data_IF_187568377224
#
_entry.id   IF_187568377224
#
_cell.length_a   1.000
_cell.length_b   1.000
_cell.length_c   1.000
_cell.angle_alpha   90.00
_cell.angle_beta   90.00
_cell.angle_gamma   90.00
#
_symmetry.space_group_name_H-M   'P 1'
#
loop_
_entity.id
_entity.type
_entity.pdbx_description
1 polymer ?
#
# COMPACT_ATOMS: atom_id res chain seq x y z
N UNK A 1 -3.69 13.09 -15.44
CA UNK A 1 -3.39 13.68 -14.06
C UNK A 1 -4.54 12.92 -13.36
N UNK A 2 -3.84 11.78 -12.36
CA UNK A 2 -5.27 11.17 -11.49
C UNK A 2 -5.85 12.32 -10.73
N UNK A 3 -7.00 12.12 -10.06
CA UNK A 3 -7.22 13.00 -8.82
C UNK A 3 -6.80 13.16 -7.90
N UNK A 4 -6.25 11.48 -7.06
CA UNK A 4 -5.33 11.35 -6.45
C UNK A 4 -4.04 12.03 -6.28
N UNK A 5 -3.10 12.15 -7.03
CA UNK A 5 -2.38 13.43 -7.73
C UNK A 5 -2.65 14.50 -7.21
N UNK A 6 -3.81 15.16 -8.40
CA UNK A 6 -3.57 16.35 -8.48
C UNK A 6 -4.11 17.01 -6.76
N UNK A 7 -5.18 15.86 -6.04
CA UNK A 7 -5.38 16.25 -4.91
C UNK A 7 -4.11 16.63 -3.42
N UNK A 8 -3.26 15.60 -3.98
CA UNK A 8 -1.99 15.34 -3.49
C UNK A 8 -1.23 16.89 -3.58
N UNK A 9 -0.93 17.02 -5.49
CA UNK A 9 -0.21 18.71 -5.50
C UNK A 9 -0.84 19.86 -5.05
N UNK A 10 -2.24 19.91 -4.84
CA UNK A 10 -2.82 20.81 -4.61
C UNK A 10 -2.04 20.99 -2.53
N UNK A 11 -2.39 19.97 -2.46
CA UNK A 11 -2.13 19.51 -0.76
C UNK A 11 -1.11 20.77 -0.65
N UNK A 12 0.36 19.96 -1.02
CA UNK A 12 1.38 20.32 -1.31
C UNK A 12 1.77 21.64 -1.20
N UNK A 13 1.30 22.16 -2.47
CA UNK A 13 1.43 23.68 -2.93
C UNK A 13 0.69 25.18 -2.08
N UNK A 14 0.01 24.54 -1.63
CA UNK A 14 -1.37 25.68 -0.93
C UNK A 14 -0.42 26.03 0.27
N UNK A 15 0.27 27.12 -0.02
CA UNK A 15 0.91 28.03 1.94
C UNK A 15 -0.49 28.23 2.59
N UNK A 16 -1.33 28.82 1.79
CA UNK A 16 -2.34 29.60 2.45
C UNK A 16 -3.23 28.56 3.24
N UNK A 17 -3.81 29.13 5.07
CA UNK A 17 -4.77 28.29 5.91
C UNK A 17 -5.77 28.04 4.82
N UNK A 18 -6.38 27.47 4.28
CA UNK A 18 -7.47 27.43 3.41
C UNK A 18 -8.16 26.09 3.56
N UNK A 19 -9.75 26.41 3.97
CA UNK A 19 -10.81 25.17 4.52
C UNK A 19 -10.12 23.70 3.88
N UNK A 20 -9.98 23.20 5.35
CA UNK A 20 -10.07 21.73 5.37
C UNK A 20 -10.85 21.10 4.24
N UNK A 21 -10.75 20.60 2.96
CA UNK A 21 -10.90 19.31 2.44
C UNK A 21 -11.14 18.50 2.77
N UNK A 22 -11.78 17.64 3.81
CA UNK A 22 -11.57 16.29 3.78
C UNK A 22 -11.17 14.67 3.17
N UNK A 23 -10.36 14.91 3.69
CA UNK A 23 -9.27 13.73 2.76
C UNK A 23 -10.05 12.22 2.60
N UNK A 24 -9.89 11.56 1.64
CA UNK A 24 -10.99 10.38 1.57
C UNK A 24 -10.16 9.32 2.21
N UNK A 25 -8.95 9.45 2.53
CA UNK A 25 -8.49 8.30 3.25
C UNK A 25 -8.66 7.58 4.93
N UNK A 26 -8.35 9.04 6.02
CA UNK A 26 -7.57 8.78 7.02
C UNK A 26 -9.19 9.18 7.88
N UNK A 27 -9.66 10.32 7.78
CA UNK A 27 -10.91 10.89 8.77
C UNK A 27 -12.48 11.08 7.86
N UNK A 28 -13.30 10.35 7.78
CA UNK A 28 -14.70 10.92 7.92
C UNK A 28 -14.84 11.36 9.20
N UNK A 29 -16.06 12.10 8.42
CA UNK A 29 -16.75 12.71 10.08
C UNK A 29 -17.89 11.81 10.30
N UNK A 30 -18.20 11.63 11.19
CA UNK A 30 -19.55 11.04 12.24
C UNK A 30 -20.44 11.89 12.10
N UNK A 31 -21.67 11.16 11.63
CA UNK A 31 -22.85 12.35 12.20
C UNK A 31 -22.85 13.10 12.98
N UNK A 32 -22.52 12.73 14.06
CA UNK A 32 -22.20 13.31 15.78
C UNK A 32 -20.83 14.75 15.58
N UNK A 33 -20.22 14.56 14.04
CA UNK A 33 -18.81 15.59 14.13
C UNK A 33 -17.40 15.02 14.78
N UNK A 34 -17.53 13.69 15.50
CA UNK A 34 -16.64 12.82 15.60
C UNK A 34 -15.38 12.61 14.66
N UNK A 35 -14.21 12.59 14.48
CA UNK A 35 -13.21 11.77 13.29
C UNK A 35 -13.66 10.53 13.29
N UNK A 36 -13.77 9.23 12.74
CA UNK A 36 -14.08 8.49 12.27
C UNK A 36 -12.46 7.66 11.57
N UNK A 37 -11.88 6.48 11.77
CA UNK A 37 -10.76 6.20 11.43
C UNK A 37 -10.93 4.81 10.46
N UNK A 38 -9.84 4.48 9.51
CA UNK A 38 -10.07 3.52 8.69
C UNK A 38 -10.58 2.43 9.26
N UNK A 39 -10.48 1.84 10.67
CA UNK A 39 -11.06 0.86 11.27
C UNK A 39 -12.49 0.66 11.94
N UNK A 40 -12.75 1.57 12.26
CA UNK A 40 -14.08 2.00 12.82
C UNK A 40 -15.05 1.31 11.92
N UNK A 41 -15.80 0.21 12.54
CA UNK A 41 -16.99 -0.32 12.44
C UNK A 41 -18.32 0.57 12.97
N UNK A 42 -18.14 1.10 14.33
CA UNK A 42 -19.14 1.97 14.94
C UNK A 42 -18.48 3.38 15.75
N UNK A 43 -19.15 4.44 15.77
CA UNK A 43 -18.51 5.53 16.29
C UNK A 43 -18.70 5.23 17.91
N UNK A 44 -17.50 5.84 18.13
CA UNK A 44 -17.31 5.81 20.00
C UNK A 44 -17.93 6.74 21.17
N UNK A 45 -18.15 7.73 20.05
CA UNK A 45 -19.57 8.84 21.00
C UNK A 45 -20.50 8.77 20.50
N UNK A 46 -21.54 8.30 19.51
CA UNK A 46 -22.44 8.33 18.89
C UNK A 46 -22.73 6.99 19.14
N UNK A 47 -22.08 5.95 19.07
CA UNK A 47 -22.34 4.33 18.87
C UNK A 47 -23.12 4.12 17.63
N UNK A 48 -22.99 5.35 16.06
CA UNK A 48 -23.60 5.18 15.15
C UNK A 48 -22.85 4.03 14.57
N UNK A 49 -23.50 3.21 13.69
CA UNK A 49 -22.63 2.13 12.63
C UNK A 49 -21.97 2.80 11.63
N UNK A 50 -21.01 2.49 11.34
CA UNK A 50 -20.22 3.10 10.16
C UNK A 50 -19.55 1.69 9.35
N UNK A 51 -19.32 2.36 8.36
CA UNK A 51 -18.31 1.36 7.21
C UNK A 51 -17.89 2.22 6.13
N UNK A 52 -16.44 1.84 5.34
CA UNK A 52 -15.73 2.24 4.24
C UNK A 52 -16.35 1.93 3.29
N UNK A 53 -16.85 2.75 2.17
CA UNK A 53 -17.21 2.70 1.30
C UNK A 53 -16.51 2.77 -0.24
N UNK A 54 -15.67 1.78 -0.72
CA UNK A 54 -14.71 2.06 -1.88
C UNK A 54 -14.80 2.28 -2.54
N UNK A 55 -16.24 2.77 -3.36
CA UNK A 55 -15.72 3.81 -4.73
C UNK A 55 -15.79 5.36 -4.36
N UNK A 56 -16.21 5.68 -2.96
CA UNK A 56 -15.55 7.01 -2.45
C UNK A 56 -14.49 7.20 -2.05
N UNK A 57 -14.08 5.73 -1.24
CA UNK A 57 -12.72 5.49 -0.78
C UNK A 57 -12.69 6.15 0.67
N UNK A 58 -13.86 6.48 1.42
CA UNK A 58 -13.97 7.40 2.71
C UNK A 58 -14.43 6.11 3.70
N UNK A 59 -14.32 6.21 4.82
CA UNK A 59 -15.66 6.19 6.07
C UNK A 59 -16.78 6.92 5.86
N UNK A 60 -17.32 5.96 5.95
CA UNK A 60 -18.94 6.68 6.21
C UNK A 60 -20.05 6.29 7.78
N UNK A 61 -20.80 7.14 7.59
CA UNK A 61 -21.78 6.83 8.79
C UNK A 61 -22.88 6.28 8.13
N UNK A 62 -23.57 5.24 8.75
CA UNK A 62 -24.65 4.46 8.10
C UNK A 62 -25.89 4.16 9.01
N UNK A 63 -27.08 4.52 7.78
CA UNK A 63 -28.43 4.68 8.53
C UNK A 63 -29.21 2.88 7.93
N UNK A 64 -29.99 2.95 8.99
CA UNK A 64 -31.15 1.99 8.38
C UNK A 64 -31.31 1.99 7.57
N UNK A 65 -31.77 0.46 6.48
CA UNK A 65 -31.99 0.92 4.99
C UNK A 65 -33.43 0.46 5.45
N UNK A 66 -34.42 -0.38 4.29
CA UNK A 66 -35.29 -1.20 4.21
C UNK A 66 -35.11 -2.34 4.45
N UNK A 67 -35.06 -3.19 5.30
CA UNK A 67 -35.09 -4.30 5.75
C UNK A 67 -33.79 -5.03 6.67
N UNK A 68 -33.28 -6.00 7.07
CA UNK A 68 -32.49 -6.41 7.59
C UNK A 68 -30.77 -6.73 6.61
N UNK A 69 -30.11 -6.52 8.07
CA UNK A 69 -28.91 -5.51 7.06
C UNK A 69 -28.36 -4.76 5.86
N UNK A 70 -29.86 -4.41 5.35
CA UNK A 70 -29.70 -3.06 4.79
C UNK A 70 -29.39 -1.88 4.97
N UNK A 71 -28.48 -0.77 4.60
CA UNK A 71 -28.20 0.51 5.10
C UNK A 71 -27.71 1.51 4.17
N UNK A 72 -28.05 2.82 4.48
CA UNK A 72 -27.86 3.86 3.72
C UNK A 72 -26.92 5.01 3.99
N UNK A 73 -26.29 5.77 2.94
CA UNK A 73 -25.49 6.55 3.37
C UNK A 73 -26.33 7.96 2.86
N UNK A 74 -26.08 9.15 3.64
CA UNK A 74 -26.52 10.21 3.38
C UNK A 74 -25.88 10.88 2.23
N UNK A 75 -27.27 10.91 1.54
CA UNK A 75 -26.68 11.85 0.14
C UNK A 75 -26.38 10.87 -0.86
N UNK A 76 -26.15 9.01 -1.01
CA UNK A 76 -26.28 8.16 -2.20
C UNK A 76 -27.47 7.63 -1.87
N UNK A 77 -28.33 7.45 -3.19
CA UNK A 77 -29.23 7.00 -3.49
C UNK A 77 -29.32 5.40 -3.20
N UNK A 78 -27.94 4.71 -3.60
CA UNK A 78 -27.88 3.57 -3.27
C UNK A 78 -28.08 2.79 -2.45
N UNK A 79 -28.52 1.27 -2.22
CA UNK A 79 -28.31 1.10 -0.74
C UNK A 79 -27.36 0.12 -0.72
N UNK A 80 -26.86 -0.31 0.53
CA UNK A 80 -25.38 -1.00 0.78
C UNK A 80 -25.63 -1.99 2.09
N UNK A 81 -24.84 -3.22 1.57
CA UNK A 81 -24.60 -4.32 2.63
C UNK A 81 -23.44 -4.09 3.27
N UNK A 82 -23.27 -4.63 4.69
CA UNK A 82 -21.33 -4.40 5.24
C UNK A 82 -21.11 -6.46 4.97
N UNK A 83 -19.83 -6.33 4.39
CA UNK A 83 -19.60 -7.35 4.30
C UNK A 83 -19.45 -8.09 5.48
N UNK A 84 -19.83 -9.75 4.59
CA UNK A 84 -20.12 -11.02 5.59
C UNK A 84 -18.94 -11.42 6.85
N UNK A 85 -17.74 -10.86 6.41
CA UNK A 85 -16.53 -10.99 7.39
C UNK A 85 -16.67 -9.75 8.58
N UNK A 86 -17.65 -8.80 8.86
CA UNK A 86 -17.34 -8.22 9.85
C UNK A 86 -17.39 -8.79 11.12
N UNK A 87 -18.53 -9.88 11.37
CA UNK A 87 -18.58 -10.42 12.72
C UNK A 87 -18.03 -11.63 12.84
N UNK A 88 -16.36 -11.92 11.84
CA UNK A 88 -16.09 -12.81 11.69
C UNK A 88 -14.69 -12.05 12.48
N UNK A 89 -13.49 -12.95 12.61
CA UNK A 89 -12.44 -12.38 13.63
C UNK A 89 -11.47 -11.54 12.22
N UNK A 90 -11.81 -11.75 11.02
CA UNK A 90 -11.46 -10.24 9.86
C UNK A 90 -12.05 -9.23 10.45
N UNK A 91 -13.11 -8.84 11.23
CA UNK A 91 -13.47 -7.86 11.80
C UNK A 91 -13.59 -6.38 10.26
N UNK A 92 -14.02 -7.27 9.22
CA UNK A 92 -14.08 -6.63 8.25
C UNK A 92 -15.59 -4.84 8.36
N UNK A 93 -15.33 -4.31 8.13
CA UNK A 93 -16.10 -2.59 7.87
C UNK A 93 -16.50 -2.15 6.94
N UNK A 94 -16.27 -2.74 5.60
CA UNK A 94 -16.31 -2.33 4.18
C UNK A 94 -17.70 -2.47 3.59
N UNK A 95 -18.20 -1.81 2.96
CA UNK A 95 -19.45 -1.83 2.06
C UNK A 95 -19.35 -2.38 0.88
N UNK A 96 -20.54 -2.85 0.38
CA UNK A 96 -20.74 -3.88 -1.16
C UNK A 96 -22.14 -3.03 -0.91
N UNK A 97 -22.60 -2.77 -2.35
CA UNK A 97 -23.97 -2.43 -2.85
C UNK A 97 -24.79 -3.74 -2.46
N UNK A 98 -26.12 -3.21 -1.76
CA UNK A 98 -27.05 -4.15 -2.00
C UNK A 98 -27.34 -5.17 -2.93
N UNK A 99 -27.17 -4.85 -4.38
CA UNK A 99 -27.62 -5.37 -5.37
C UNK A 99 -26.18 -6.70 -5.84
N UNK A 100 -25.16 -6.47 -5.34
CA UNK A 100 -23.96 -7.37 -5.48
C UNK A 100 -24.50 -8.90 -4.77
N UNK A 101 -23.89 -9.98 -6.24
CA UNK A 101 -24.31 -11.47 -5.92
C UNK A 101 -23.79 -11.69 -4.89
N UNK A 102 -22.89 -11.05 -4.74
CA UNK A 102 -22.04 -12.03 -3.45
C UNK A 102 -21.80 -11.28 -1.81
N UNK A 103 -21.19 -11.75 -0.80
CA UNK A 103 -22.02 -11.56 0.45
C UNK A 103 -20.40 -10.63 0.85
N UNK A 104 -19.32 -10.74 0.19
CA UNK A 104 -17.73 -10.42 0.57
C UNK A 104 -17.55 -9.03 -0.29
N UNK A 105 -16.98 -8.08 0.51
CA UNK A 105 -16.28 -6.81 -0.33
C UNK A 105 -15.35 -6.79 -1.21
N UNK A 106 -14.84 -6.02 -2.36
CA UNK A 106 -14.17 -6.10 -2.97
C UNK A 106 -12.51 -6.67 -2.36
N UNK A 107 -12.14 -6.28 -1.18
CA UNK A 107 -11.09 -6.68 -0.63
C UNK A 107 -11.13 -7.73 0.20
N UNK A 108 -12.20 -8.37 0.42
CA UNK A 108 -12.14 -9.71 1.15
C UNK A 108 -12.66 -10.86 0.08
N UNK A 109 -13.12 -10.69 -1.28
CA UNK A 109 -13.23 -11.25 -2.19
C UNK A 109 -11.86 -11.88 -2.70
N UNK A 110 -10.98 -11.22 -2.24
CA UNK A 110 -9.87 -11.57 -3.18
C UNK A 110 -8.66 -12.69 -1.92
N UNK A 111 -9.62 -13.20 -1.08
CA UNK A 111 -8.98 -14.01 -0.37
C UNK A 111 -9.19 -15.75 -1.32
N UNK A 112 -8.24 -16.39 -1.72
CA UNK A 112 -8.58 -17.43 -1.91
C UNK A 112 -8.27 -18.85 -0.75
N UNK A 113 -7.35 -18.15 -0.14
CA UNK A 113 -7.94 -19.46 0.86
C UNK A 113 -6.97 -18.08 2.31
N UNK A 114 -8.16 -18.63 3.54
CA UNK A 114 -8.17 -17.93 4.79
C UNK A 114 -7.53 -19.08 5.33
N UNK A 115 -6.73 -18.75 6.88
CA UNK A 115 -6.07 -19.72 7.95
C UNK A 115 -7.48 -20.68 8.10
N UNK A 116 -6.76 -21.94 9.14
CA UNK A 116 -7.96 -22.77 9.42
C UNK A 116 -8.16 -22.25 11.14
N UNK A 117 -8.63 -21.74 10.74
CA UNK A 117 -9.98 -20.86 12.22
C UNK A 117 -9.62 -22.03 13.05
N UNK A 118 -9.74 -23.10 13.14
CA UNK A 118 -9.74 -24.59 14.20
C UNK A 118 -8.69 -24.65 15.21
N UNK A 119 -7.53 -24.16 14.18
CA UNK A 119 -6.03 -23.99 14.71
C UNK A 119 -6.60 -22.03 15.76
N UNK A 120 -5.66 -22.58 17.30
CA UNK A 120 -5.87 -21.35 18.26
C UNK A 120 -4.68 -19.93 18.07
N UNK A 121 -5.20 -19.06 17.73
CA UNK A 121 -4.58 -17.32 17.50
C UNK A 121 -4.70 -18.02 15.90
N UNK A 122 -5.44 -17.93 15.20
CA UNK A 122 -5.21 -17.79 13.72
C UNK A 122 -6.08 -16.73 13.16
N UNK A 123 -7.37 -16.60 14.22
CA UNK A 123 -8.45 -15.66 14.03
C UNK A 123 -7.59 -14.34 14.53
N UNK A 124 -6.80 -14.24 15.18
CA UNK A 124 -5.94 -12.94 15.14
C UNK A 124 -5.02 -12.65 14.12
N UNK A 125 -4.61 -13.47 13.88
CA UNK A 125 -3.42 -13.68 13.12
C UNK A 125 -4.14 -13.32 11.88
N UNK A 126 -4.85 -13.95 11.39
CA UNK A 126 -6.34 -13.68 9.88
C UNK A 126 -6.62 -12.00 10.06
N UNK A 127 -6.81 -11.55 11.42
CA UNK A 127 -7.32 -10.15 11.55
C UNK A 127 -6.23 -9.05 11.22
N UNK A 128 -5.14 -9.33 11.84
CA UNK A 128 -3.75 -8.85 11.84
C UNK A 128 -3.44 -8.24 9.60
N UNK A 129 -3.56 -9.65 9.63
CA UNK A 129 -3.62 -9.35 7.61
C UNK A 129 -4.63 -8.79 6.94
N UNK A 130 -5.59 -9.33 7.13
CA UNK A 130 -6.47 -8.64 6.81
C UNK A 130 -6.72 -6.90 6.88
N UNK A 131 -6.24 -6.26 8.12
CA UNK A 131 -5.86 -5.22 8.37
C UNK A 131 -5.14 -4.39 6.97
N UNK A 132 -3.41 -5.15 7.25
CA UNK A 132 -2.83 -4.65 6.50
C UNK A 132 -3.09 -4.71 4.78
N UNK A 133 -3.90 -5.85 4.58
CA UNK A 133 -4.19 -6.07 3.41
C UNK A 133 -5.73 -4.87 2.63
N UNK A 134 -6.46 -4.96 4.03
CA UNK A 134 -7.79 -3.82 3.30
C UNK A 134 -6.84 -2.32 3.02
N UNK A 135 -5.45 -1.75 3.74
CA UNK A 135 -4.98 -0.90 3.89
C UNK A 135 -4.42 -0.52 2.04
N UNK A 136 -4.04 -1.61 1.81
CA UNK A 136 -2.97 -1.70 0.58
C UNK A 136 -4.38 -1.65 -0.29
N UNK A 137 -5.57 -2.50 -0.56
CA UNK A 137 -6.54 -2.86 -1.57
C UNK A 137 -7.25 -1.02 -1.33
N UNK A 138 -7.42 -0.28 -0.27
CA UNK A 138 -7.93 1.01 -0.54
C UNK A 138 -6.76 1.82 -0.84
N UNK A 139 -5.45 1.55 -0.79
CA UNK A 139 -4.55 2.56 -1.66
C UNK A 139 -4.55 1.96 -3.26
N UNK A 140 -4.83 0.94 -3.64
CA UNK A 140 -4.84 0.68 -5.29
C UNK A 140 -6.44 1.00 -6.08
N UNK A 141 -7.12 0.65 -5.23
CA UNK A 141 -8.38 1.36 -5.24
C UNK A 141 -8.14 3.00 -5.61
N UNK A 142 -7.79 3.99 -4.64
CA UNK A 142 -7.83 5.35 -4.90
C UNK A 142 -6.72 5.56 -6.00
N UNK A 143 -5.79 5.22 -6.19
CA UNK A 143 -4.44 5.29 -7.05
C UNK A 143 -5.27 4.95 -8.61
N UNK A 144 -6.25 3.98 -8.55
CA UNK A 144 -7.14 3.58 -9.92
C UNK A 144 -6.66 3.05 -10.54
N UNK A 145 -5.75 1.94 -9.55
CA UNK A 145 -5.31 0.73 -10.30
C UNK A 145 -6.31 -0.06 -10.83
N UNK A 146 -5.69 -1.35 -11.86
CA UNK A 146 -7.03 -2.46 -12.26
C UNK A 146 -6.72 -3.51 -11.28
N UNK A 147 -7.61 -3.15 -10.35
CA UNK A 147 -8.04 -4.70 -9.15
C UNK A 147 -8.89 -5.45 -9.81
N UNK A 148 -8.50 -6.47 -10.43
CA UNK A 148 -9.68 -7.61 -10.13
C UNK A 148 -9.76 -9.30 -9.82
N UNK A 149 -10.45 -9.32 -9.15
CA UNK A 149 -10.41 -11.02 -8.63
C UNK A 149 -10.07 -12.00 -9.10
N UNK A 150 -9.04 -12.93 -9.21
CA UNK A 150 -8.91 -14.13 -9.49
C UNK A 150 -10.19 -14.79 -9.83
N UNK A 151 -11.59 -14.49 -8.76
CA UNK A 151 -12.46 -15.17 -9.17
C UNK A 151 -13.08 -14.48 -10.36
N UNK A 152 -12.92 -13.50 -10.96
CA UNK A 152 -13.32 -12.92 -12.20
C UNK A 152 -12.81 -13.19 -13.40
N UNK A 153 -11.51 -13.19 -13.10
CA UNK A 153 -10.20 -13.60 -14.58
C UNK A 153 -9.35 -14.12 -13.30
N UNK A 154 -9.27 -15.60 -14.25
CA UNK A 154 -8.50 -16.93 -13.16
C UNK A 154 -7.09 -16.30 -13.72
N UNK A 155 -6.62 -16.10 -14.88
CA UNK A 155 -5.60 -15.63 -15.88
C UNK A 155 -4.83 -14.57 -14.93
N UNK A 156 -5.23 -13.26 -15.04
CA UNK A 156 -5.15 -12.16 -15.22
C UNK A 156 -5.45 -11.61 -13.45
N UNK A 157 -6.35 -11.79 -13.08
CA UNK A 157 -6.83 -11.21 -11.13
C UNK A 157 -5.90 -11.57 -10.40
N UNK A 158 -5.90 -10.90 -9.18
CA UNK A 158 -5.15 -11.02 -8.04
C UNK A 158 -5.76 -12.07 -7.40
N UNK A 159 -5.69 -12.64 -6.27
CA UNK A 159 -5.55 -13.61 -4.95
C UNK A 159 -4.57 -13.73 -3.65
N UNK A 160 -5.03 -13.82 -2.51
CA UNK A 160 -4.46 -13.87 -1.54
C UNK A 160 -4.50 -15.54 -1.09
N UNK A 161 -3.35 -16.04 -0.70
CA UNK A 161 -3.39 -17.29 0.27
C UNK A 161 -2.67 -16.77 1.67
N UNK A 162 -3.68 -16.68 2.92
CA UNK A 162 -3.05 -17.27 3.84
C UNK A 162 -2.57 -18.16 4.71
N UNK A 163 -1.18 -19.00 4.32
CA UNK A 163 -1.36 -20.78 5.05
C UNK A 163 -0.07 -20.29 6.12
N UNK A 164 -0.56 -21.33 6.69
CA UNK A 164 0.15 -21.83 7.98
C UNK A 164 1.20 -23.46 7.52
N UNK A 165 1.93 -23.83 8.43
CA UNK A 165 3.19 -25.27 8.06
C UNK A 165 1.41 -25.64 7.84
N UNK A 166 2.46 -26.68 6.75
CA UNK A 166 1.67 -28.10 6.16
C UNK A 166 1.50 -28.81 7.45
N UNK A 167 0.88 -30.15 6.58
CA UNK A 167 0.41 -31.42 7.58
C UNK A 167 1.81 -31.75 8.17
N UNK A 168 3.17 -31.86 7.59
CA UNK A 168 4.42 -32.29 7.90
C UNK A 168 5.52 -30.97 8.70
N UNK A 169 4.42 -29.78 8.79
CA UNK A 169 4.64 -28.55 9.79
C UNK A 169 6.26 -28.27 9.03
N UNK A 170 6.03 -28.01 7.44
CA UNK A 170 7.25 -27.12 6.93
C UNK A 170 6.30 -26.16 6.74
N UNK A 171 7.11 -24.82 6.57
CA UNK A 171 6.55 -23.12 6.32
C UNK A 171 6.21 -23.48 5.25
N UNK A 172 5.18 -22.74 4.60
CA UNK A 172 4.46 -22.45 3.37
C UNK A 172 5.90 -21.49 2.60
N UNK A 173 5.75 -21.64 1.27
CA UNK A 173 6.75 -20.48 0.37
C UNK A 173 6.21 -19.69 0.70
N UNK A 174 6.25 -18.15 1.02
CA UNK A 174 5.92 -17.13 0.46
C UNK A 174 6.17 -16.45 -0.83
N UNK A 175 5.08 -15.57 -1.32
CA UNK A 175 6.12 -15.16 -2.51
C UNK A 175 4.81 -14.78 -3.16
N UNK A 176 5.13 -14.33 -4.38
CA UNK A 176 3.72 -14.47 -5.68
C UNK A 176 4.25 -15.51 -6.99
N UNK A 177 2.99 -15.76 -7.74
CA UNK A 177 2.84 -16.52 -8.71
C UNK A 177 1.79 -16.31 -9.54
N UNK A 178 1.84 -15.26 -10.75
CA UNK A 178 0.64 -15.14 -12.01
C UNK A 178 -0.52 -14.39 -11.43
N UNK A 179 -0.20 -13.18 -10.12
CA UNK A 179 -1.50 -12.41 -9.55
C UNK A 179 -2.09 -13.71 -8.77
N UNK A 180 -1.52 -14.38 -8.19
CA UNK A 180 -1.50 -15.53 -6.36
C UNK A 180 -0.19 -14.99 -5.45
N UNK A 181 -0.81 -14.63 -4.44
CA UNK A 181 0.37 -13.56 -3.59
C UNK A 181 -0.31 -14.51 -2.53
N UNK A 182 1.05 -15.30 -1.81
CA UNK A 182 0.70 -16.23 -0.76
C UNK A 182 1.77 -15.41 0.31
N UNK A 183 1.17 -15.57 1.46
CA UNK A 183 1.70 -15.26 3.15
C UNK A 183 2.06 -16.41 4.04
N UNK A 184 3.01 -16.65 4.51
CA UNK A 184 2.92 -17.19 5.45
C UNK A 184 2.04 -16.73 6.78
N UNK A 185 1.31 -16.74 7.68
CA UNK A 185 0.06 -17.00 8.28
C UNK A 185 1.28 -16.77 9.85
N UNK A 186 2.80 -17.13 9.75
CA UNK A 186 3.21 -16.58 10.70
C UNK A 186 3.99 -15.21 11.38
N UNK A 187 3.96 -14.70 10.20
CA UNK A 187 4.12 -13.09 9.86
C UNK A 187 3.25 -12.15 10.49
N UNK A 188 2.11 -12.26 10.48
CA UNK A 188 1.04 -11.48 11.00
C UNK A 188 1.65 -11.88 13.26
N UNK A 189 2.58 -12.82 13.83
CA UNK A 189 3.07 -12.41 15.06
C UNK A 189 4.32 -11.51 14.86
N UNK A 190 4.21 -10.54 15.43
CA UNK A 190 5.19 -9.11 15.83
C UNK A 190 6.78 -9.89 16.32
N UNK A 191 6.83 -10.80 17.39
CA UNK A 191 8.15 -11.78 17.38
C UNK A 191 8.93 -12.29 16.40
N UNK A 192 7.94 -12.75 15.65
CA UNK A 192 8.46 -13.92 14.17
C UNK A 192 9.12 -13.03 13.18
N UNK A 193 7.68 -11.89 13.20
CA UNK A 193 8.25 -10.95 12.13
C UNK A 193 9.76 -9.60 12.70
N UNK A 194 10.12 -9.93 13.55
CA UNK A 194 11.13 -8.95 14.43
C UNK A 194 12.16 -9.80 14.08
N UNK A 195 12.00 -11.25 14.78
CA UNK A 195 13.30 -12.10 14.48
C UNK A 195 13.72 -12.72 12.59
N UNK A 196 12.73 -12.33 11.80
CA UNK A 196 12.78 -12.59 10.22
C UNK A 196 13.56 -11.43 10.09
N UNK A 197 12.98 -9.81 10.33
CA UNK A 197 13.85 -9.02 10.31
C UNK A 197 15.28 -8.68 10.30
N UNK A 198 15.51 -9.61 11.85
CA UNK A 198 17.25 -9.46 11.58
C UNK A 198 17.53 -10.32 11.11
N UNK A 199 17.10 -11.69 11.10
CA UNK A 199 17.82 -12.91 10.25
C UNK A 199 17.94 -12.69 8.77
N UNK A 200 17.12 -11.73 8.13
CA UNK A 200 17.19 -11.79 6.87
C UNK A 200 18.00 -10.32 6.55
N UNK A 201 18.54 -9.25 7.76
CA UNK A 201 19.13 -7.85 8.15
C UNK A 201 18.39 -6.86 7.03
N UNK A 202 16.98 -6.85 6.87
CA UNK A 202 15.63 -5.81 7.28
C UNK A 202 16.22 -4.83 7.82
N UNK A 203 16.11 -3.33 7.02
CA UNK A 203 15.90 -2.34 7.94
C UNK A 203 14.29 -2.03 8.69
N UNK A 204 13.67 -3.02 7.77
CA UNK A 204 12.10 -2.72 8.02
C UNK A 204 11.21 -3.46 7.53
N UNK A 205 10.35 -4.06 8.42
CA UNK A 205 9.80 -5.61 7.95
C UNK A 205 8.02 -5.11 9.02
N UNK A 206 7.26 -5.14 7.59
CA UNK A 206 5.87 -4.61 8.18
C UNK A 206 4.73 -5.71 7.22
N UNK A 207 3.55 -6.14 7.90
CA UNK A 207 2.84 -6.80 6.93
C UNK A 207 2.36 -5.79 5.78
N UNK A 208 2.40 -4.69 6.19
CA UNK A 208 1.52 -3.90 4.85
C UNK A 208 2.88 -3.55 3.61
N UNK A 209 4.05 -3.49 4.82
CA UNK A 209 5.34 -3.69 3.39
C UNK A 209 5.57 -5.02 3.05
N UNK A 210 5.23 -5.93 3.37
CA UNK A 210 5.39 -7.23 2.79
C UNK A 210 4.16 -7.62 1.81
N UNK A 211 3.15 -7.12 1.90
CA UNK A 211 2.04 -7.33 0.96
C UNK A 211 2.41 -5.53 -0.48
N UNK A 212 2.85 -4.81 -0.23
CA UNK A 212 3.42 -3.95 -1.11
C UNK A 212 4.38 -4.63 -1.91
N UNK A 213 5.26 -5.31 -1.91
CA UNK A 213 6.28 -5.51 -2.60
C UNK A 213 5.94 -6.48 -3.46
N UNK A 214 5.07 -8.27 -2.79
CA UNK A 214 4.11 -8.66 -3.58
C UNK A 214 3.38 -8.35 -4.75
N UNK A 215 2.91 -7.43 -4.04
CA UNK A 215 1.77 -6.54 -5.53
C UNK A 215 2.26 -5.95 -6.25
N UNK A 216 3.33 -5.34 -5.86
CA UNK A 216 4.62 -4.85 -7.29
C UNK A 216 5.03 -5.75 -8.40
N UNK A 217 5.17 -7.25 -7.88
CA UNK A 217 5.57 -8.39 -9.07
C UNK A 217 3.81 -8.06 -9.38
N UNK A 218 2.98 -8.51 -9.00
CA UNK A 218 1.74 -8.38 -9.82
C UNK A 218 1.83 -7.25 -10.88
N UNK A 219 2.21 -5.67 -10.58
CA UNK A 219 1.82 -5.01 -11.05
C UNK A 219 2.85 -5.03 -11.93
N UNK A 220 4.18 -5.49 -12.13
CA UNK A 220 5.21 -5.75 -12.79
C UNK A 220 4.98 -6.32 -14.38
N UNK A 221 3.39 -7.49 -13.89
CA UNK A 221 2.91 -8.85 -15.09
C UNK A 221 2.04 -7.97 -15.38
N UNK A 222 1.14 -7.33 -15.38
CA UNK A 222 -0.13 -6.21 -15.67
C UNK A 222 0.33 -4.96 -16.22
N UNK A 223 1.29 -4.58 -15.83
CA UNK A 223 1.42 -3.11 -16.40
C UNK A 223 3.00 -2.81 -17.63
N UNK A 224 3.96 -3.72 -17.29
CA UNK A 224 5.71 -3.85 -17.78
C UNK A 224 5.06 -4.52 -18.68
N UNK A 225 5.18 -5.96 -18.18
CA UNK A 225 5.36 -7.51 -19.18
C UNK A 225 5.01 -7.42 -20.35
N UNK A 226 4.88 -7.53 -21.79
CA UNK A 226 4.74 -7.55 -23.05
C UNK A 226 3.87 -5.74 -23.28
N UNK A 227 4.39 -4.83 -22.58
CA UNK A 227 3.76 -3.71 -23.20
C UNK A 227 5.39 -2.24 -23.82
N UNK A 228 5.49 -1.51 -24.10
CA UNK A 228 6.33 -0.37 -24.60
C UNK A 228 6.95 -0.13 -23.38
N UNK A 229 6.85 -0.14 -22.26
CA UNK A 229 7.43 0.26 -21.03
C UNK A 229 8.40 -0.94 -20.64
N UNK A 230 8.45 -1.92 -20.87
CA UNK A 230 9.41 -2.98 -20.75
C UNK A 230 10.99 -2.05 -21.00
N UNK A 231 11.06 -1.65 -21.91
CA UNK A 231 12.73 -0.76 -22.27
C UNK A 231 12.89 0.23 -21.34
N UNK A 232 12.14 0.87 -20.74
CA UNK A 232 12.49 1.89 -20.10
C UNK A 232 12.82 1.51 -18.58
N UNK A 233 11.82 0.00 -18.03
CA UNK A 233 12.13 -0.70 -17.00
C UNK A 233 13.51 -1.43 -16.90
N UNK A 234 14.08 -1.95 -18.14
CA UNK A 234 15.33 -2.36 -18.36
C UNK A 234 16.17 -1.36 -18.24
N UNK A 235 15.84 -0.29 -19.40
CA UNK A 235 17.54 0.79 -18.63
C UNK A 235 17.57 1.57 -17.30
N UNK A 236 16.20 0.93 -16.24
CA UNK A 236 16.34 2.04 -14.90
C UNK A 236 16.42 0.48 -13.92
N UNK A 237 15.87 -0.28 -14.17
CA UNK A 237 16.13 -2.06 -13.05
C UNK A 237 17.02 -2.95 -13.71
N UNK A 238 17.01 -2.95 -14.85
CA UNK A 238 18.16 -4.15 -15.11
C UNK A 238 17.41 -4.92 -16.37
N UNK A 239 18.13 -6.33 -16.47
CA UNK A 239 17.73 -7.06 -17.09
C UNK A 239 17.15 -8.44 -16.18
N UNK A 240 15.23 -8.48 -16.58
CA UNK A 240 14.56 -9.40 -15.63
C UNK A 240 14.73 -10.82 -15.88
N UNK A 241 15.58 -10.91 -17.08
CA UNK A 241 15.89 -12.25 -17.72
C UNK A 241 17.28 -12.91 -17.03
N UNK A 242 17.78 -12.35 -16.38
CA UNK A 242 19.01 -13.02 -15.71
C UNK A 242 18.34 -14.47 -14.71
N UNK A 243 19.27 -14.95 -14.55
CA UNK A 243 18.62 -16.09 -13.48
C UNK A 243 18.45 -15.74 -12.37
N UNK A 244 17.31 -15.93 -11.46
CA UNK A 244 16.42 -15.91 -10.81
C UNK A 244 17.25 -16.19 -9.62
N UNK A 245 17.50 -18.03 -9.37
CA UNK A 245 17.79 -18.91 -8.59
C UNK A 245 19.38 -18.56 -8.39
N UNK A 246 20.33 -18.36 -9.65
CA UNK A 246 21.51 -18.06 -9.31
C UNK A 246 21.85 -16.54 -8.57
N UNK A 247 20.71 -15.34 -8.83
CA UNK A 247 20.91 -14.40 -8.63
C UNK A 247 20.92 -14.14 -6.86
N UNK A 248 19.61 -15.18 -6.76
CA UNK A 248 19.15 -15.53 -5.36
C UNK A 248 20.68 -15.51 -4.40
N UNK A 249 21.48 -17.02 -4.95
CA UNK A 249 22.22 -17.52 -4.76
C UNK A 249 23.25 -16.57 -4.20
N UNK A 250 23.62 -15.93 -5.19
CA UNK A 250 24.92 -15.34 -5.43
C UNK A 250 24.56 -13.89 -4.68
N UNK A 251 23.49 -13.27 -4.23
CA UNK A 251 23.04 -12.17 -2.95
C UNK A 251 23.29 -13.16 -1.38
N UNK A 252 22.83 -14.36 -1.11
CA UNK A 252 23.37 -14.79 -0.05
C UNK A 252 24.60 -15.08 -0.04
N UNK A 253 25.97 -15.58 -0.68
CA UNK A 253 26.65 -15.68 -0.72
C UNK A 253 27.57 -14.61 -0.63
N UNK A 254 27.19 -13.23 -1.10
CA UNK A 254 28.37 -12.41 -1.61
C UNK A 254 27.96 -11.08 -1.47
N UNK A 255 26.91 -10.92 -0.59
CA UNK A 255 25.94 -9.91 -0.09
C UNK A 255 25.45 -8.58 -1.20
N UNK A 256 24.79 -7.56 -1.16
CA UNK A 256 25.20 -6.46 -1.87
C UNK A 256 26.61 -5.69 -2.32
N UNK A 257 26.21 -5.27 -3.50
CA UNK A 257 27.89 -4.58 -4.06
C UNK A 257 27.66 -3.84 -2.82
N UNK A 258 29.22 -3.35 -2.45
CA UNK A 258 29.81 -2.15 -1.35
C UNK A 258 28.71 -0.85 -1.47
N UNK A 259 28.66 -0.55 -3.22
CA UNK A 259 28.19 0.89 -3.20
C UNK A 259 26.86 1.16 -3.46
N UNK A 260 26.08 0.22 -3.24
CA UNK A 260 24.45 -0.39 -3.49
C UNK A 260 23.51 1.01 -3.00
N UNK A 261 23.61 1.78 -2.27
CA UNK A 261 23.10 2.57 -1.96
C UNK A 261 22.91 4.20 -2.59
N UNK A 262 24.12 3.71 -3.62
CA UNK A 262 23.94 4.54 -4.69
C UNK A 262 23.21 4.66 -5.52
N UNK A 263 22.56 3.61 -6.22
CA UNK A 263 21.49 3.12 -7.00
C UNK A 263 20.22 2.42 -6.60
N UNK A 264 20.04 1.95 -5.42
CA UNK A 264 19.19 0.75 -4.90
C UNK A 264 18.84 1.43 -3.79
N UNK A 265 17.33 1.10 -3.17
CA UNK A 265 16.34 1.54 -2.44
C UNK A 265 16.99 0.57 -1.02
N UNK A 266 17.43 -0.48 -0.95
CA UNK A 266 17.73 -1.72 -0.22
C UNK A 266 18.40 -2.32 -0.77
N UNK A 267 19.09 -3.17 0.15
CA UNK A 267 20.51 -3.89 -0.01
C UNK A 267 19.77 -5.06 -0.87
N UNK A 268 18.33 -5.64 -0.83
CA UNK A 268 17.10 -6.73 -1.63
C UNK A 268 17.22 -6.58 -2.75
N UNK A 269 17.30 -5.02 -2.74
CA UNK A 269 16.55 -4.91 -4.32
C UNK A 269 18.34 -4.71 -5.44
N UNK A 270 19.07 -4.74 -5.02
CA UNK A 270 20.62 -5.78 -5.63
C UNK A 270 20.27 -7.06 -6.53
N UNK A 271 19.36 -8.06 -5.83
CA UNK A 271 19.17 -9.51 -5.63
C UNK A 271 18.82 -9.55 -7.09
N UNK A 272 17.42 -8.65 -7.92
CA UNK A 272 17.57 -8.71 -9.09
C UNK A 272 16.61 -8.28 -9.40
N UNK A 273 16.66 -7.70 -11.01
CA UNK A 273 15.65 -6.61 -11.34
C UNK A 273 14.02 -6.53 -10.96
N UNK A 274 13.52 -7.82 -10.39
CA UNK A 274 12.31 -8.15 -10.53
C UNK A 274 12.22 -7.70 -9.14
N UNK A 275 12.97 -7.71 -8.20
CA UNK A 275 13.40 -7.11 -6.54
C UNK A 275 13.41 -5.98 -6.58
N UNK A 276 14.19 -5.18 -7.46
CA UNK A 276 15.08 -3.66 -7.73
C UNK A 276 13.32 -3.11 -7.54
N UNK A 277 12.42 -3.54 -8.68
CA UNK A 277 11.10 -2.95 -8.86
C UNK A 277 10.14 -3.42 -7.88
N UNK A 278 10.20 -4.59 -7.16
CA UNK A 278 8.84 -4.52 -6.12
C UNK A 278 9.29 -3.65 -4.88
N UNK A 279 10.91 -3.59 -4.28
CA UNK A 279 10.59 -2.92 -3.18
C UNK A 279 10.76 -1.46 -3.88
N UNK A 280 11.35 -0.91 -5.06
CA UNK A 280 11.20 0.29 -5.52
C UNK A 280 9.67 0.81 -5.18
N UNK A 281 8.25 -0.24 -6.18
CA UNK A 281 6.77 0.36 -5.94
C UNK A 281 6.53 -0.19 -4.12
N UNK A 282 6.95 -0.84 -3.44
CA UNK A 282 7.00 -1.05 -2.01
C UNK A 282 6.94 0.41 -1.37
N UNK A 283 8.39 1.06 -1.58
CA UNK A 283 8.61 2.13 -1.47
C UNK A 283 7.43 3.27 -2.09
N UNK A 284 7.35 3.16 -3.22
CA UNK A 284 6.44 4.12 -4.00
C UNK A 284 4.87 4.33 -2.79
N UNK A 285 4.16 3.16 -3.30
CA UNK A 285 2.92 3.30 -2.17
C UNK A 285 3.42 3.37 -0.71
N UNK A 286 4.45 3.45 -0.02
CA UNK A 286 4.90 3.73 1.42
C UNK A 286 4.64 4.96 1.23
N UNK A 287 5.46 5.81 0.58
CA UNK A 287 5.68 7.23 0.48
C UNK A 287 4.63 8.47 0.46
N UNK A 288 3.66 7.35 -0.64
CA UNK A 288 2.24 8.18 -1.06
C UNK A 288 1.00 7.99 -0.24
N UNK A 289 0.67 6.67 0.43
CA UNK A 289 0.08 6.55 1.66
C UNK A 289 0.64 7.51 2.23
N UNK A 290 1.81 7.17 3.32
CA UNK A 290 1.48 7.75 4.69
C UNK A 290 2.07 9.91 4.34
N UNK A 291 2.58 10.04 3.23
CA UNK A 291 2.64 11.47 3.00
C UNK A 291 0.27 11.65 3.13
N UNK A 292 0.07 11.20 2.30
CA UNK A 292 -1.47 11.19 2.29
C UNK A 292 -2.54 11.68 3.37
N UNK A 293 -1.72 10.28 4.16
CA UNK A 293 -1.84 10.30 5.81
C UNK A 293 -1.24 11.82 6.23
N UNK A 294 -0.61 11.74 6.53
CA UNK A 294 0.14 13.35 7.15
C UNK A 294 -0.64 14.91 6.76
N UNK A 295 -0.92 14.78 5.62
CA UNK A 295 -1.70 15.76 5.26
C UNK A 295 -3.26 16.18 5.54
N UNK A 296 -3.54 14.86 5.80
CA UNK A 296 -5.00 14.63 5.80
C UNK A 296 -5.16 15.23 7.94
N UNK A 297 -3.88 14.99 8.48
CA UNK A 297 -3.90 15.00 9.63
C UNK A 297 -3.98 16.95 9.19
N UNK A 298 -3.47 17.69 8.59
CA UNK A 298 -2.58 19.06 8.27
C UNK A 298 -0.90 19.17 8.57
N UNK A 299 -0.76 17.83 8.95
CA UNK A 299 0.84 17.77 9.14
C UNK A 299 1.40 18.16 7.82
N UNK A 300 2.27 19.44 7.74
CA UNK A 300 2.88 20.15 6.84
C UNK A 300 4.51 20.03 6.56
N UNK A 301 5.10 19.88 5.94
CA UNK A 301 6.71 19.41 5.66
C UNK A 301 7.19 20.79 5.92
N UNK A 302 7.10 22.22 5.94
CA UNK A 302 7.50 23.27 5.44
C UNK A 302 7.64 23.92 6.83
N UNK A 303 6.77 23.04 7.94
CA UNK A 303 7.15 24.05 8.96
C UNK A 303 8.36 23.67 10.11
N UNK A 304 8.94 22.68 9.50
CA UNK A 304 10.47 22.55 9.92
C UNK A 304 11.62 23.12 9.33
N UNK A 305 12.16 23.88 9.91
CA UNK A 305 13.77 24.80 9.19
C UNK A 305 14.85 23.28 9.11
N UNK A 306 14.09 22.43 8.20
CA UNK A 306 16.12 21.26 8.26
C UNK A 306 16.39 21.79 6.99
N UNK A 307 17.64 21.99 6.78
CA UNK A 307 18.50 21.74 6.09
C UNK A 307 19.28 21.11 4.53
N UNK A 308 17.64 21.00 4.05
CA UNK A 308 17.86 19.71 3.06
C UNK A 308 18.13 20.47 1.55
N UNK A 309 19.23 19.64 1.00
CA UNK A 309 19.04 20.18 -0.30
C UNK A 309 18.23 19.46 -1.36
N UNK A 310 16.45 19.80 -1.95
CA UNK A 310 15.83 19.69 -2.81
C UNK A 310 16.28 18.37 -3.99
N UNK A 311 15.55 17.60 -4.51
CA UNK A 311 16.09 17.12 -5.85
C UNK A 311 15.45 18.36 -6.71
N UNK A 312 16.09 18.20 -7.75
CA UNK A 312 16.48 18.84 -8.98
C UNK A 312 15.53 17.52 -10.13
N UNK A 313 15.34 18.36 -11.45
CA UNK A 313 15.13 17.83 -12.42
C UNK A 313 16.51 17.04 -13.11
N UNK A 314 17.76 17.13 -12.27
CA UNK A 314 18.69 16.56 -12.53
C UNK A 314 18.47 14.88 -12.12
N UNK A 315 17.85 14.92 -11.38
CA UNK A 315 17.47 13.42 -10.33
C UNK A 315 16.64 12.69 -11.02
N UNK A 316 16.03 13.31 -12.06
CA UNK A 316 14.71 12.92 -13.22
C UNK A 316 15.09 11.48 -13.89
N UNK A 317 14.45 10.51 -14.56
CA UNK A 317 14.49 9.52 -15.13
C UNK A 317 14.31 10.22 -16.76
N UNK A 318 13.36 11.28 -16.90
CA UNK A 318 12.90 11.67 -17.48
C UNK A 318 12.33 13.22 -17.35
N UNK A 319 13.55 14.19 -17.33
CA UNK A 319 13.32 15.57 -16.76
C UNK A 319 12.72 16.56 -17.51
N UNK A 320 12.20 15.99 -19.00
CA UNK A 320 11.05 16.87 -19.49
C UNK A 320 9.58 15.81 -19.52
N UNK A 321 9.35 15.39 -18.73
CA UNK A 321 8.26 14.81 -18.34
C UNK A 321 7.39 16.00 -17.78
N UNK A 322 6.19 16.03 -18.47
CA UNK A 322 5.14 17.14 -17.83
C UNK A 322 4.69 17.33 -16.79
N UNK A 323 4.71 16.62 -15.59
CA UNK A 323 4.64 16.16 -14.48
C UNK A 323 5.98 16.11 -14.03
N UNK A 324 6.90 16.69 -14.57
CA UNK A 324 8.28 16.68 -13.57
C UNK A 324 8.37 17.33 -12.40
N UNK A 325 7.76 18.43 -12.06
CA UNK A 325 7.81 19.32 -11.18
C UNK A 325 6.82 18.89 -10.20
N UNK A 326 5.77 18.41 -10.53
CA UNK A 326 4.77 17.88 -9.31
C UNK A 326 5.29 16.67 -8.69
N UNK A 327 5.78 15.96 -9.49
CA UNK A 327 6.54 14.63 -9.08
C UNK A 327 7.70 15.34 -7.97
N UNK A 328 8.42 16.12 -8.44
CA UNK A 328 9.52 16.72 -7.42
C UNK A 328 8.55 17.24 -6.33
N UNK A 329 7.82 18.14 -5.90
CA UNK A 329 7.29 18.73 -4.97
C UNK A 329 6.71 17.59 -4.60
N UNK A 330 6.57 15.86 -5.08
CA UNK A 330 6.34 15.21 -3.97
C UNK A 330 7.33 14.32 -3.07
N UNK A 331 7.90 14.34 -4.18
CA UNK A 331 9.69 13.61 -3.43
C UNK A 331 10.29 14.76 -2.19
N UNK A 332 9.81 15.92 -2.55
CA UNK A 332 11.05 16.64 -1.59
C UNK A 332 9.99 17.05 -0.38
N UNK A 333 8.50 16.81 -0.20
CA UNK A 333 7.71 17.06 0.84
C UNK A 333 7.71 15.74 1.56
N UNK A 334 7.85 14.96 0.89
CA UNK A 334 8.37 12.78 1.35
C UNK A 334 9.74 13.40 2.45
N UNK A 335 10.82 13.73 2.09
CA UNK A 335 12.12 13.83 2.51
C UNK A 335 11.50 14.47 3.45
N UNK A 336 11.25 15.62 3.72
CA UNK A 336 10.70 16.42 4.80
C UNK A 336 10.15 16.03 5.73
N UNK A 337 8.84 15.74 5.64
CA UNK A 337 8.10 14.65 6.39
C UNK A 337 8.84 12.92 7.04
N UNK A 338 9.55 12.67 6.32
CA UNK A 338 10.59 11.14 6.83
C UNK A 338 10.89 12.18 8.33
N UNK A 339 11.73 12.97 7.48
CA UNK A 339 13.10 13.51 8.85
C UNK A 339 12.21 13.70 10.04
N UNK A 340 11.00 14.35 9.88
CA UNK A 340 10.21 14.27 11.16
C UNK A 340 9.86 13.70 11.98
N UNK A 341 8.95 12.34 11.50
CA UNK A 341 8.53 11.58 11.55
C UNK A 341 9.88 10.77 12.00
N UNK A 342 10.60 10.01 11.73
CA UNK A 342 12.25 9.75 12.75
C UNK A 342 12.69 10.25 13.71
N UNK A 343 12.70 11.75 13.93
CA UNK A 343 12.89 12.53 15.18
C UNK A 343 12.08 12.44 16.38
N UNK A 344 10.95 12.37 15.77
CA UNK A 344 9.35 11.71 16.22
C UNK A 344 9.38 10.67 17.02
N UNK A 345 9.80 9.56 16.36
CA UNK A 345 9.83 7.97 16.67
C UNK A 345 11.19 7.98 17.69
N UNK A 346 12.08 8.60 16.98
CA UNK A 346 13.49 9.10 18.38
C UNK A 346 13.29 9.39 19.28
N UNK A 347 12.40 9.92 19.40
CA UNK A 347 12.02 10.98 20.96
C UNK A 347 11.35 10.40 21.80
N UNK A 348 10.50 9.23 21.31
CA UNK A 348 9.90 7.95 21.65
C UNK A 348 10.79 6.40 22.45
N UNK A 349 12.04 6.84 21.50
CA UNK A 349 13.01 5.63 21.87
C UNK A 349 13.04 4.62 20.85
N UNK A 350 11.96 4.68 19.64
CA UNK A 350 11.44 3.96 18.80
C UNK A 350 12.86 4.14 18.04
N UNK A 351 12.90 2.90 17.16
CA UNK A 351 14.06 3.39 15.69
C UNK A 351 13.45 3.61 14.56
N UNK A 352 14.42 4.80 13.68
CA UNK A 352 13.53 5.25 12.17
C UNK A 352 12.24 4.56 11.58
N UNK A 353 11.76 5.47 11.68
CA UNK A 353 10.45 4.85 11.01
C UNK A 353 10.18 4.47 9.75
N UNK A 354 11.08 5.53 8.85
CA UNK A 354 11.85 5.15 7.33
C UNK A 354 13.12 5.49 7.50
N UNK A 355 13.94 4.08 7.47
CA UNK A 355 15.30 4.26 7.56
C UNK A 355 16.10 4.27 6.10
N UNK A 356 15.04 4.65 5.80
CA UNK A 356 16.03 4.67 4.03
C UNK A 356 16.36 5.86 3.53
N UNK A 357 17.47 5.77 2.52
CA UNK A 357 18.04 6.83 2.19
C UNK A 357 17.80 7.06 0.42
N UNK A 358 17.18 7.88 -0.09
CA UNK A 358 16.67 7.90 -1.33
C UNK A 358 18.36 9.14 -2.10
N UNK A 359 18.52 8.07 -3.04
CA UNK A 359 19.70 8.84 -3.95
C UNK A 359 19.08 9.13 -5.56
N UNK A 360 19.92 10.07 -6.31
CA UNK A 360 19.53 10.50 -7.17
C UNK A 360 19.00 9.48 -8.58
N UNK A 361 19.31 8.25 -8.75
CA UNK A 361 18.94 6.72 -9.21
C UNK A 361 18.29 5.99 -8.56
N UNK A 362 17.66 6.49 -7.51
CA UNK A 362 16.25 5.48 -6.90
C UNK A 362 14.89 6.38 -6.86
N UNK A 363 15.56 7.97 -7.17
CA UNK A 363 14.48 9.07 -7.53
C UNK A 363 14.34 9.00 -8.96
N UNK A 364 14.58 8.41 -9.80
CA UNK A 364 14.64 8.58 -11.44
C UNK A 364 13.59 7.32 -11.56
N UNK A 365 14.11 6.01 -10.52
CA UNK A 365 12.90 4.86 -10.75
C UNK A 365 11.90 5.04 -10.31
N UNK A 366 11.84 5.82 -8.83
CA UNK A 366 10.58 6.58 -8.33
C UNK A 366 9.61 7.21 -9.41
N UNK A 367 10.34 7.80 -10.19
CA UNK A 367 9.22 8.72 -11.50
C UNK A 367 8.84 7.91 -12.44
N UNK A 368 9.93 6.95 -12.42
CA UNK A 368 9.45 5.92 -13.61
C UNK A 368 8.21 5.35 -13.10
N UNK A 369 8.32 4.56 -11.91
CA UNK A 369 6.55 4.15 -11.25
C UNK A 369 5.81 5.10 -11.35
N UNK A 370 5.79 5.79 -10.69
CA UNK A 370 5.06 7.31 -10.73
C UNK A 370 4.08 7.35 -12.36
N UNK A 371 4.33 7.40 -13.36
CA UNK A 371 4.49 7.60 -14.87
C UNK A 371 3.40 6.21 -15.07
N UNK A 372 4.35 5.09 -14.89
CA UNK A 372 3.16 4.05 -14.66
C UNK A 372 2.23 3.73 -14.28
N UNK A 373 2.15 4.32 -12.49
CA UNK A 373 0.68 4.34 -11.85
C UNK A 373 -0.36 5.31 -12.52
N UNK A 374 0.28 7.15 -13.04
CA UNK A 374 -0.45 7.92 -13.37
C UNK A 374 -1.26 7.25 -15.40
N UNK A 375 -0.32 6.57 -16.07
CA UNK A 375 -1.02 6.32 -16.93
C UNK A 375 -2.00 5.00 -16.81
N UNK A 376 -1.89 3.85 -15.79
CA UNK A 376 -3.03 2.84 -15.57
C UNK A 376 -4.19 3.30 -14.73
N UNK A 377 -4.34 4.83 -14.13
CA UNK A 377 -5.49 5.36 -13.50
C UNK A 377 -6.10 5.43 -14.96
N UNK A 378 -7.94 5.27 -15.10
CA UNK A 378 -8.46 5.40 -15.86
C UNK A 378 -8.68 7.31 -15.55
N UNK A 379 -8.73 7.95 -16.12
CA UNK A 379 -9.09 9.52 -16.20
C UNK A 379 -10.33 9.55 -15.96
N UNK A 380 -11.28 9.23 -15.17
CA UNK A 380 -12.52 9.44 -14.86
C UNK A 380 -12.56 10.83 -14.26
#
# INVERSE_FOLDING_TARGET
MNRFFQALGLRIGDSAMQTRSPSQKALGKCTCGQPIFFRNSQCLACQSPLGYEPERGQMVTLHAGEGPHSWRIDGDVRRYRRCANLHSAAGCNWLLPHTSAGELCIACQLNRTIPDLSIPGNEQRWARLEIAKRRLVAQLLNLGLPLISKREDAERGLAFDFLGPDLSGQPPVTGHARGLITLNIAEADDDVREQTRIQLHEPYRTLLGHFRHEVGHYYWDRLIAGTPRLNGYRRLFGDERADYGAALQRHYEQGPPADWQASFVSAYATMHPWEDWAETWAHYLHMMDTLDTALSFGMRAGDVELEFRPFTRAALSDPHDPQADEFLRFINAWIELAAMLNELARSMGHKDLYPFVLCPAVVGKLQFIHQVVEAASPIN
#
